data_IF_958276043143
#
_entry.id   IF_958276043143
#
_cell.length_a   1.000
_cell.length_b   1.000
_cell.length_c   1.000
_cell.angle_alpha   90.00
_cell.angle_beta   90.00
_cell.angle_gamma   90.00
#
_symmetry.space_group_name_H-M   'P 1'
#
loop_
_entity.id
_entity.type
_entity.pdbx_description
1 polymer ?
#
# COMPACT_ATOMS: atom_id res chain seq x y z
N UNK A 1 9.55 0.17 -4.53
CA UNK A 1 10.23 -0.19 -3.12
C UNK A 1 11.80 -0.72 -3.22
N UNK A 2 11.90 -2.02 -3.96
CA UNK A 2 12.92 -2.71 -4.02
C UNK A 2 14.42 -1.19 -3.90
N UNK A 3 14.21 -1.43 -5.40
CA UNK A 3 15.57 -0.31 -5.80
C UNK A 3 15.71 1.47 -5.03
N UNK A 4 14.51 1.41 -3.79
CA UNK A 4 14.76 2.41 -3.33
C UNK A 4 14.47 3.64 -4.30
N UNK A 5 13.78 3.93 -5.37
CA UNK A 5 13.49 4.90 -6.73
C UNK A 5 12.35 5.24 -6.37
N UNK A 6 12.28 6.78 -6.74
CA UNK A 6 10.96 7.34 -7.01
C UNK A 6 10.53 7.43 -8.49
N UNK A 7 9.21 6.23 -8.57
CA UNK A 7 9.35 6.14 -10.14
C UNK A 7 7.92 6.91 -10.84
N UNK A 8 6.86 7.88 -10.38
CA UNK A 8 6.24 8.57 -10.60
C UNK A 8 5.45 9.22 -9.61
N UNK A 9 4.79 9.98 -9.84
CA UNK A 9 3.72 11.10 -9.01
C UNK A 9 2.61 10.81 -9.33
N UNK A 10 0.91 10.76 -8.38
CA UNK A 10 0.08 10.65 -8.74
C UNK A 10 -0.42 12.69 -8.70
N UNK A 11 -0.82 13.02 -9.89
CA UNK A 11 -1.76 14.62 -9.65
C UNK A 11 -3.06 14.54 -9.01
N UNK A 12 -2.86 15.11 -7.91
CA UNK A 12 -4.24 14.82 -6.79
C UNK A 12 -4.75 15.91 -6.57
N UNK A 13 -5.60 16.46 -7.03
CA UNK A 13 -6.79 17.91 -7.10
C UNK A 13 -6.90 18.09 -5.78
N UNK A 14 -6.87 19.98 -5.37
CA UNK A 14 -7.15 20.49 -4.43
C UNK A 14 -7.51 21.59 -4.28
N UNK A 15 -9.07 22.07 -3.55
CA UNK A 15 -9.45 23.15 -3.95
C UNK A 15 -8.52 23.92 -2.74
N UNK A 16 -8.27 25.31 -2.62
CA UNK A 16 -8.34 26.17 -2.11
C UNK A 16 -9.45 27.28 -1.88
N UNK A 17 -10.26 26.72 -1.31
CA UNK A 17 -11.33 27.47 -0.96
C UNK A 17 -11.37 29.19 -0.23
N UNK A 18 -11.62 29.68 -0.85
CA UNK A 18 -11.21 31.25 -0.46
C UNK A 18 -11.85 31.59 1.25
N UNK A 19 -12.53 30.62 1.57
CA UNK A 19 -13.13 30.90 3.10
C UNK A 19 -12.89 29.98 3.84
N UNK A 20 -13.04 28.48 3.41
CA UNK A 20 -12.90 27.49 3.98
C UNK A 20 -11.22 26.79 4.33
N UNK A 21 -10.36 27.32 3.29
CA UNK A 21 -9.01 26.71 2.95
C UNK A 21 -9.24 25.48 2.13
N UNK A 22 -7.85 24.58 2.39
CA UNK A 22 -7.67 23.70 1.55
C UNK A 22 -8.37 22.55 1.80
N UNK A 23 -10.00 22.52 0.80
CA UNK A 23 -10.62 21.29 0.38
C UNK A 23 -10.48 20.17 -0.30
N UNK A 24 -9.92 19.16 0.34
CA UNK A 24 -10.54 17.35 -0.38
C UNK A 24 -11.14 17.05 -1.14
N UNK A 25 -10.68 16.34 -2.66
CA UNK A 25 -11.91 16.00 -3.14
C UNK A 25 -13.49 15.43 -2.85
N UNK A 26 -13.32 14.89 -1.93
CA UNK A 26 -14.46 14.07 -1.58
C UNK A 26 -15.34 15.44 -1.03
N UNK A 27 -15.43 16.28 -1.05
CA UNK A 27 -15.82 17.63 -0.70
C UNK A 27 -16.07 18.40 -1.80
N UNK A 28 -15.97 18.26 -3.08
CA UNK A 28 -16.46 18.59 -4.31
C UNK A 28 -16.59 18.10 -5.57
N UNK A 29 -15.80 16.81 -5.27
CA UNK A 29 -16.21 15.75 -6.67
C UNK A 29 -17.21 15.58 -6.63
N UNK A 30 -18.10 14.78 -6.04
CA UNK A 30 -19.41 14.31 -6.14
C UNK A 30 -20.78 15.38 -6.14
N UNK A 31 -20.14 16.57 -6.44
CA UNK A 31 -21.64 17.77 -6.39
C UNK A 31 -21.14 18.04 -7.86
N UNK A 32 -19.80 17.52 -8.87
CA UNK A 32 -19.79 18.27 -10.34
C UNK A 32 -19.62 16.72 -11.07
N UNK A 33 -19.57 15.79 -10.05
CA UNK A 33 -19.84 14.21 -10.64
C UNK A 33 -21.03 14.09 -11.86
N UNK A 34 -20.53 13.84 -12.89
CA UNK A 34 -20.88 13.83 -14.35
C UNK A 34 -21.97 14.75 -14.76
N UNK A 35 -21.62 16.02 -14.81
CA UNK A 35 -21.44 17.25 -15.42
C UNK A 35 -20.74 17.71 -16.33
N UNK A 36 -21.08 18.69 -17.34
CA UNK A 36 -20.16 18.94 -18.05
C UNK A 36 -18.99 19.95 -17.55
N UNK A 37 -19.35 20.25 -15.95
CA UNK A 37 -17.85 20.78 -14.81
C UNK A 37 -17.26 19.49 -14.35
N UNK A 38 -17.67 18.47 -14.72
CA UNK A 38 -16.48 17.26 -14.78
C UNK A 38 -15.58 17.70 -15.61
N UNK A 39 -15.91 17.45 -16.79
CA UNK A 39 -14.94 17.60 -17.87
C UNK A 39 -14.33 18.71 -18.07
N UNK A 40 -14.57 19.95 -17.80
CA UNK A 40 -14.09 21.30 -17.87
C UNK A 40 -13.04 21.30 -16.55
N UNK A 41 -13.13 20.34 -15.30
CA UNK A 41 -12.50 20.01 -14.31
C UNK A 41 -11.09 19.60 -14.58
N UNK A 42 -11.71 18.45 -15.28
CA UNK A 42 -10.69 17.27 -15.55
C UNK A 42 -9.62 18.02 -16.81
N UNK A 43 -10.08 18.19 -17.74
CA UNK A 43 -9.24 19.11 -18.94
C UNK A 43 -8.25 20.02 -18.12
N UNK A 44 -8.80 20.77 -17.32
CA UNK A 44 -7.88 21.76 -16.46
C UNK A 44 -6.80 21.00 -15.73
N UNK A 45 -7.34 19.62 -15.11
CA UNK A 45 -6.31 19.13 -14.21
C UNK A 45 -5.50 18.29 -15.47
N UNK A 46 -5.91 18.02 -16.35
CA UNK A 46 -4.73 17.56 -17.47
C UNK A 46 -3.38 18.69 -18.14
N UNK A 47 -4.43 20.00 -18.25
CA UNK A 47 -3.32 21.20 -18.44
C UNK A 47 -2.55 21.63 -17.40
N UNK A 48 -2.67 21.67 -16.20
CA UNK A 48 -2.19 22.25 -14.70
C UNK A 48 -0.96 20.66 -14.38
N UNK A 49 -1.31 19.76 -14.77
CA UNK A 49 -0.17 18.55 -14.54
C UNK A 49 0.90 18.54 -16.19
N UNK A 50 0.27 18.85 -16.91
CA UNK A 50 1.32 19.08 -17.87
C UNK A 50 1.86 20.29 -18.27
N UNK A 51 1.42 21.29 -17.55
CA UNK A 51 2.23 22.60 -17.11
C UNK A 51 3.38 22.42 -16.08
N UNK A 52 3.02 21.97 -15.24
CA UNK A 52 3.89 21.77 -13.98
C UNK A 52 5.21 20.49 -14.12
N UNK A 53 5.01 19.26 -14.89
CA UNK A 53 5.95 18.58 -15.89
C UNK A 53 6.77 19.01 -16.43
N UNK A 54 6.30 20.38 -17.35
CA UNK A 54 7.43 21.38 -17.34
C UNK A 54 8.38 21.79 -16.70
N UNK A 55 7.78 22.56 -15.86
CA UNK A 55 8.59 22.89 -14.88
C UNK A 55 9.48 22.43 -14.01
N UNK A 56 8.68 21.03 -14.17
CA UNK A 56 9.81 20.22 -13.62
C UNK A 56 11.10 19.20 -14.41
N UNK A 57 10.48 18.94 -16.10
CA UNK A 57 11.46 18.82 -16.76
C UNK A 57 12.32 20.29 -16.83
N UNK A 58 12.36 21.07 -17.20
CA UNK A 58 13.21 22.45 -16.88
C UNK A 58 14.51 22.40 -15.92
N UNK A 59 13.86 21.86 -14.97
CA UNK A 59 14.48 21.83 -13.20
C UNK A 59 15.80 20.39 -13.09
N UNK A 60 15.09 19.40 -14.45
CA UNK A 60 16.10 18.48 -14.43
C UNK A 60 15.45 17.31 -14.19
N UNK A 61 14.37 17.28 -13.98
CA UNK A 61 13.09 16.22 -12.99
C UNK A 61 12.03 15.35 -14.32
N UNK A 62 12.62 14.21 -14.62
CA UNK A 62 11.75 13.60 -15.67
C UNK A 62 11.18 12.41 -14.53
N UNK A 63 9.89 12.90 -14.63
CA UNK A 63 8.89 11.97 -14.26
C UNK A 63 7.59 11.36 -14.12
N UNK A 64 7.01 10.20 -14.33
CA UNK A 64 6.06 10.01 -14.83
C UNK A 64 5.59 10.53 -13.63
N UNK A 65 3.73 11.35 -14.61
CA UNK A 65 2.79 11.67 -14.02
C UNK A 65 1.57 10.52 -13.93
N UNK A 66 0.81 10.32 -13.43
CA UNK A 66 -0.66 9.47 -13.07
C UNK A 66 -1.40 10.67 -12.99
N UNK A 67 -2.78 10.82 -13.55
CA UNK A 67 -3.76 11.86 -13.80
C UNK A 67 -5.12 11.17 -13.65
N UNK A 68 -5.90 11.38 -12.71
CA UNK A 68 -7.01 10.71 -12.66
C UNK A 68 -8.45 11.28 -13.25
N UNK A 69 -9.32 10.93 -14.25
CA UNK A 69 -10.22 10.59 -15.57
C UNK A 69 -11.17 10.27 -15.19
N UNK A 70 -12.34 10.83 -14.74
CA UNK A 70 -13.59 10.75 -14.56
C UNK A 70 -14.61 9.32 -16.04
N UNK A 71 -15.04 8.91 -15.55
CA UNK A 71 -15.70 8.00 -16.50
C UNK A 71 -16.91 8.88 -17.50
N UNK A 72 -17.32 9.89 -16.65
CA UNK A 72 -17.92 10.84 -17.70
C UNK A 72 -17.28 11.58 -19.00
N UNK A 73 -15.71 12.23 -18.44
CA UNK A 73 -14.82 12.72 -19.00
C UNK A 73 -13.95 11.85 -19.93
N UNK A 74 -13.86 10.53 -19.80
CA UNK A 74 -13.12 9.34 -21.01
C UNK A 74 -14.30 9.31 -21.64
N UNK A 75 -15.80 9.25 -21.24
CA UNK A 75 -16.63 8.94 -22.55
C UNK A 75 -17.18 10.50 -23.02
N UNK A 76 -16.16 11.22 -22.56
CA UNK A 76 -16.68 12.36 -24.03
C UNK A 76 -16.47 12.75 -25.11
N UNK A 77 -17.49 13.01 -26.06
CA UNK A 77 -16.91 13.14 -27.51
C UNK A 77 -15.89 13.88 -27.87
N UNK A 78 -14.67 13.36 -28.58
CA UNK A 78 -13.57 13.61 -28.69
C UNK A 78 -12.20 14.08 -27.52
N UNK A 79 -12.54 13.08 -26.81
CA UNK A 79 -11.58 13.36 -25.67
C UNK A 79 -10.01 12.88 -26.26
N UNK A 80 -10.12 12.19 -26.77
CA UNK A 80 -8.91 11.73 -27.53
C UNK A 80 -7.82 12.72 -28.89
N UNK A 81 -8.83 13.56 -29.14
CA UNK A 81 -8.86 15.24 -30.05
C UNK A 81 -7.71 15.82 -28.97
N UNK A 82 -9.00 16.23 -28.24
CA UNK A 82 -8.60 17.19 -26.79
C UNK A 82 -7.31 17.02 -26.02
N UNK A 83 -7.07 15.75 -25.49
CA UNK A 83 -5.59 15.26 -24.92
C UNK A 83 -4.85 15.34 -26.19
N UNK A 84 -4.94 15.19 -27.57
CA UNK A 84 -3.71 15.48 -28.46
C UNK A 84 -3.52 16.90 -28.45
N UNK A 85 -4.53 18.02 -28.25
CA UNK A 85 -4.14 19.31 -28.56
C UNK A 85 -3.24 19.80 -27.07
N UNK A 86 -3.97 19.10 -26.27
CA UNK A 86 -2.83 19.45 -24.48
C UNK A 86 -1.85 19.18 -24.84
N UNK A 87 -1.61 17.65 -24.81
CA UNK A 87 -0.06 17.21 -25.44
C UNK A 87 0.51 18.07 -26.56
N UNK A 88 0.01 18.57 -27.38
CA UNK A 88 0.85 19.32 -28.37
C UNK A 88 1.29 20.27 -27.94
N UNK A 89 0.40 21.26 -27.00
CA UNK A 89 1.18 22.48 -26.59
C UNK A 89 2.33 22.58 -25.83
N UNK A 90 2.61 21.20 -25.25
CA UNK A 90 3.65 21.07 -24.52
C UNK A 90 4.95 19.67 -24.93
N UNK A 91 5.38 20.16 -26.07
CA UNK A 91 6.34 19.14 -27.01
C UNK A 91 7.73 19.35 -26.63
N UNK A 92 8.16 19.79 -25.32
CA UNK A 92 9.03 19.09 -24.87
C UNK A 92 8.96 18.09 -24.05
N UNK A 93 7.71 17.39 -23.42
CA UNK A 93 7.05 16.22 -22.92
C UNK A 93 7.08 15.39 -23.43
N UNK A 94 8.11 14.25 -23.14
CA UNK A 94 7.76 12.85 -23.74
C UNK A 94 6.12 12.51 -22.85
N UNK A 95 5.30 12.09 -24.25
CA UNK A 95 3.87 11.93 -24.06
C UNK A 95 4.29 10.34 -22.98
N UNK A 96 5.03 9.67 -23.23
CA UNK A 96 5.21 8.36 -22.92
C UNK A 96 5.54 9.01 -21.04
N UNK A 97 5.40 9.61 -20.36
CA UNK A 97 5.43 10.09 -18.87
C UNK A 97 4.34 10.56 -18.38
N UNK A 98 3.24 10.58 -19.67
CA UNK A 98 2.16 10.83 -19.14
C UNK A 98 1.19 9.31 -19.02
N UNK A 99 0.18 9.12 -17.70
CA UNK A 99 -0.59 8.07 -17.52
C UNK A 99 -1.55 8.65 -17.07
N UNK A 100 -3.07 8.29 -17.47
CA UNK A 100 -4.22 8.38 -17.43
C UNK A 100 -5.19 6.84 -16.55
N UNK A 101 -5.31 7.42 -14.98
CA UNK A 101 -5.73 6.75 -13.84
C UNK A 101 -7.63 6.43 -14.26
N UNK A 102 -8.22 5.76 -14.39
CA UNK A 102 -9.47 5.47 -14.62
C UNK A 102 -10.20 4.43 -13.12
N UNK A 103 -10.97 4.46 -12.49
CA UNK A 103 -11.81 3.63 -11.78
C UNK A 103 -12.41 2.48 -12.63
N UNK A 104 -12.06 1.14 -12.13
CA UNK A 104 -12.09 -0.16 -12.36
C UNK A 104 -13.74 -0.37 -13.01
N UNK A 105 -14.86 0.70 -12.27
CA UNK A 105 -16.27 0.46 -12.55
C UNK A 105 -16.61 1.43 -14.05
N UNK A 106 -15.67 2.73 -14.02
CA UNK A 106 -16.44 3.23 -15.04
C UNK A 106 -15.48 2.62 -16.46
N UNK A 107 -14.82 1.82 -16.80
CA UNK A 107 -13.95 1.18 -17.76
C UNK A 107 -14.65 0.04 -17.86
N UNK A 108 -15.50 -0.54 -16.90
CA UNK A 108 -16.42 -1.86 -17.46
C UNK A 108 -18.00 -1.69 -17.96
N UNK A 109 -18.42 -0.13 -17.66
CA UNK A 109 -19.69 0.46 -17.81
C UNK A 109 -19.65 0.56 -19.30
N UNK A 110 -18.63 0.98 -20.25
CA UNK A 110 -18.61 0.23 -22.29
C UNK A 110 -17.37 0.09 -22.55
N UNK A 111 -17.00 -1.02 -22.34
CA UNK A 111 -15.46 -1.75 -22.28
C UNK A 111 -15.08 -1.69 -23.52
N UNK A 112 -16.16 -1.78 -24.64
CA UNK A 112 -15.70 -1.40 -26.57
C UNK A 112 -15.19 -0.33 -26.73
N UNK A 113 -15.97 1.00 -26.42
CA UNK A 113 -15.55 2.03 -26.51
C UNK A 113 -14.49 2.70 -25.46
N UNK A 114 -14.64 1.93 -24.36
CA UNK A 114 -13.25 2.53 -23.82
C UNK A 114 -11.84 2.00 -24.19
N UNK A 115 -11.91 0.66 -24.49
CA UNK A 115 -11.05 -0.04 -25.55
C UNK A 115 -10.43 0.65 -26.29
N UNK A 116 -11.43 0.94 -27.53
CA UNK A 116 -10.89 1.60 -28.34
C UNK A 116 -10.24 3.00 -27.92
N UNK A 117 -10.71 3.93 -27.33
CA UNK A 117 -10.63 4.71 -26.68
C UNK A 117 -8.70 5.00 -26.43
N UNK A 118 -8.42 3.76 -24.99
CA UNK A 118 -7.56 3.08 -24.82
C UNK A 118 -6.30 3.43 -25.87
N UNK A 119 -7.07 2.69 -27.30
CA UNK A 119 -5.81 2.54 -28.33
C UNK A 119 -5.40 3.50 -29.21
N UNK A 120 -6.80 4.77 -28.88
CA UNK A 120 -6.52 5.98 -29.67
C UNK A 120 -5.53 6.76 -29.01
N UNK A 121 -5.51 7.05 -27.35
CA UNK A 121 -4.90 7.80 -26.27
C UNK A 121 -3.49 7.29 -26.62
N UNK A 122 -3.16 5.78 -26.85
CA UNK A 122 -1.78 5.24 -26.79
C UNK A 122 -1.23 5.47 -28.15
N UNK A 123 -1.67 5.87 -29.00
CA UNK A 123 -1.01 6.22 -30.04
C UNK A 123 -0.73 7.62 -30.14
N UNK A 124 -1.27 8.36 -28.88
CA UNK A 124 -0.58 9.34 -28.63
C UNK A 124 0.44 9.38 -27.71
N UNK A 125 0.98 8.36 -27.45
CA UNK A 125 1.91 7.59 -26.56
C UNK A 125 1.85 8.12 -25.03
N UNK A 126 0.55 7.74 -24.42
CA UNK A 126 0.12 7.92 -23.19
C UNK A 126 -0.32 6.40 -22.74
N UNK A 127 0.36 6.12 -21.49
CA UNK A 127 -0.70 4.76 -20.45
C UNK A 127 -2.04 4.69 -19.74
N UNK A 128 -2.41 3.71 -19.57
CA UNK A 128 -2.95 3.66 -18.90
C UNK A 128 -2.94 2.97 -17.38
N UNK A 129 -3.73 3.45 -16.58
CA UNK A 129 -3.92 2.48 -15.13
C UNK A 129 -5.48 2.25 -14.57
N UNK A 130 -5.55 1.12 -14.69
CA UNK A 130 -6.73 0.82 -13.51
C UNK A 130 -7.11 1.31 -12.10
N UNK A 131 -7.42 1.94 -11.90
CA UNK A 131 -7.62 2.43 -9.94
C UNK A 131 -8.79 1.72 -9.52
N UNK A 132 -8.63 2.02 -8.13
CA UNK A 132 -9.42 0.97 -7.34
C UNK A 132 -9.80 -0.23 -7.45
N UNK A 133 -8.44 -1.23 -8.08
CA UNK A 133 -9.10 -2.53 -8.45
C UNK A 133 -9.35 -3.29 -7.47
N UNK A 134 -10.85 -4.45 -7.23
CA UNK A 134 -11.27 -4.81 -6.37
C UNK A 134 -12.33 -5.00 -6.07
N UNK A 135 -12.59 -3.68 -5.90
CA UNK A 135 -13.84 -3.33 -5.09
C UNK A 135 -15.31 -3.40 -6.20
N UNK A 136 -14.96 -3.49 -7.71
CA UNK A 136 -15.90 -3.62 -8.53
C UNK A 136 -16.10 -5.24 -8.87
N UNK A 137 -17.02 -5.83 -9.65
CA UNK A 137 -17.79 -6.95 -10.04
C UNK A 137 -16.44 -6.76 -11.48
N UNK A 138 -15.14 -7.28 -11.42
CA UNK A 138 -14.33 -7.74 -12.35
C UNK A 138 -14.16 -9.05 -12.62
N UNK A 139 -14.62 -9.41 -13.64
CA UNK A 139 -14.34 -10.70 -14.39
C UNK A 139 -12.95 -11.00 -15.06
N UNK A 140 -12.54 -11.95 -14.78
CA UNK A 140 -11.36 -12.20 -15.70
C UNK A 140 -10.58 -11.63 -16.91
N UNK A 141 -12.69 -12.14 -17.91
CA UNK A 141 -12.47 -11.73 -18.94
C UNK A 141 -12.59 -10.72 -19.45
N UNK A 142 -13.14 -9.55 -18.63
CA UNK A 142 -12.88 -8.24 -18.76
C UNK A 142 -11.05 -7.34 -18.80
N UNK A 143 -10.89 -7.54 -17.63
CA UNK A 143 -8.88 -7.58 -17.41
C UNK A 143 -8.77 -8.01 -19.09
N UNK A 144 -8.45 -9.02 -19.22
CA UNK A 144 -7.75 -9.53 -20.42
C UNK A 144 -7.88 -8.82 -21.56
N UNK A 145 -9.08 -8.21 -21.68
CA UNK A 145 -9.71 -7.18 -22.94
C UNK A 145 -9.33 -6.01 -22.99
N UNK A 146 -9.29 -5.14 -21.86
CA UNK A 146 -8.96 -4.26 -21.27
C UNK A 146 -7.51 -3.68 -21.28
N UNK A 147 -6.67 -2.87 -22.11
CA UNK A 147 -5.15 -2.98 -22.03
C UNK A 147 -4.95 -1.74 -21.25
N UNK A 148 -4.80 -1.85 -20.45
CA UNK A 148 -4.11 -1.21 -18.64
C UNK A 148 -3.11 -1.84 -18.91
N UNK A 149 -1.85 -0.67 -18.61
CA UNK A 149 -0.54 -1.42 -18.45
C UNK A 149 -0.18 -1.39 -17.11
N UNK A 150 -1.20 -0.66 -15.95
CA UNK A 150 -1.05 -0.13 -14.98
C UNK A 150 -2.17 -1.02 -14.34
N UNK A 151 -2.02 -1.17 -12.86
CA UNK A 151 -3.36 -1.94 -12.05
C UNK A 151 -2.78 -1.50 -10.42
N UNK A 152 -3.92 -0.76 -10.10
CA UNK A 152 -3.62 -0.22 -8.95
C UNK A 152 -4.73 -0.61 -7.66
N UNK A 153 -4.03 -1.38 -6.84
CA UNK A 153 -4.97 -2.34 -5.53
C UNK A 153 -5.32 -1.32 -4.60
N UNK A 154 -6.38 -1.28 -4.17
CA UNK A 154 -7.54 0.12 -3.45
C UNK A 154 -6.91 -0.53 -2.42
N UNK A 155 -6.80 1.16 -1.55
CA UNK A 155 -6.20 1.44 -0.22
C UNK A 155 -6.77 0.55 0.80
N UNK A 156 -8.00 0.38 0.54
CA UNK A 156 -8.57 -0.37 1.57
C UNK A 156 -8.58 -1.64 2.26
N UNK A 157 -8.09 -2.62 0.87
CA UNK A 157 -7.71 -3.90 0.71
C UNK A 157 -5.57 -3.69 1.41
N UNK A 158 -4.89 -2.65 1.11
CA UNK A 158 -3.69 -2.95 1.60
C UNK A 158 -4.02 -2.42 2.71
N UNK A 159 -4.42 -1.62 3.59
CA UNK A 159 -4.54 -0.99 4.99
C UNK A 159 -4.79 -2.16 5.92
N UNK A 160 -6.02 -3.01 5.12
CA UNK A 160 -6.36 -4.08 6.10
C UNK A 160 -5.51 -5.36 5.93
N UNK A 161 -4.80 -5.37 4.52
CA UNK A 161 -4.36 -6.95 4.58
C UNK A 161 -2.99 -7.74 5.73
N UNK A 162 -2.32 -6.36 6.52
CA UNK A 162 -1.71 -6.69 7.72
C UNK A 162 -2.62 -7.27 8.82
N UNK A 163 -4.40 -7.30 8.59
CA UNK A 163 -4.85 -7.58 10.12
C UNK A 163 -6.28 -8.42 9.60
N UNK A 164 -6.36 -8.35 8.08
CA UNK A 164 -7.55 -9.36 7.49
C UNK A 164 -6.66 -10.48 6.76
N UNK A 165 -7.35 -11.72 6.78
CA UNK A 165 -6.79 -12.40 5.82
C UNK A 165 -7.79 -12.50 4.60
N UNK A 166 -8.54 -12.10 4.65
CA UNK A 166 -9.62 -12.07 3.16
C UNK A 166 -8.94 -11.04 2.14
N UNK A 167 -8.75 -9.93 2.82
CA UNK A 167 -7.90 -8.27 2.58
C UNK A 167 -6.51 -8.93 1.44
N UNK A 168 -5.39 -9.86 2.76
CA UNK A 168 -4.43 -10.51 2.19
C UNK A 168 -4.67 -11.05 0.85
N UNK A 169 -5.34 -11.97 0.95
CA UNK A 169 -5.49 -13.16 -0.18
C UNK A 169 -6.20 -12.41 -1.69
N UNK A 170 -6.88 -11.55 -1.45
CA UNK A 170 -7.23 -10.28 -2.58
C UNK A 170 -6.11 -9.89 -3.21
N UNK A 171 -5.05 -9.21 -2.22
CA UNK A 171 -3.94 -8.57 -2.69
C UNK A 171 -3.06 -9.22 -2.91
N UNK A 172 -2.68 -10.63 -2.80
CA UNK A 172 -1.87 -11.70 -3.47
C UNK A 172 -2.90 -12.21 -4.90
N UNK A 173 -4.42 -12.25 -5.18
CA UNK A 173 -4.55 -13.17 -6.38
C UNK A 173 -4.46 -11.62 -6.85
N UNK A 174 -4.45 -10.41 -6.89
CA UNK A 174 -4.53 -9.29 -8.03
C UNK A 174 -3.09 -9.19 -7.85
N UNK A 175 -1.91 -9.16 -7.44
CA UNK A 175 -0.73 -9.83 -7.55
C UNK A 175 -0.47 -10.93 -8.71
N UNK A 176 -1.00 -12.05 -8.16
CA UNK A 176 -0.66 -13.46 -9.21
C UNK A 176 -1.45 -12.87 -10.60
N UNK A 177 -2.56 -12.13 -10.84
CA UNK A 177 -3.33 -11.96 -11.66
C UNK A 177 -2.21 -10.67 -12.40
N UNK A 178 -1.61 -10.03 -12.34
CA UNK A 178 -1.00 -8.76 -12.71
C UNK A 178 0.59 -9.42 -13.78
N UNK A 179 1.01 -10.46 -12.66
CA UNK A 179 2.02 -11.51 -12.75
C UNK A 179 1.68 -12.25 -14.44
N UNK A 180 0.55 -12.66 -14.03
CA UNK A 180 -0.32 -13.81 -15.51
C UNK A 180 -0.50 -13.11 -16.48
N UNK A 181 -0.77 -11.43 -16.25
CA UNK A 181 -0.67 -11.14 -17.90
C UNK A 181 0.39 -10.16 -18.46
N UNK A 182 1.52 -10.34 -17.38
CA UNK A 182 2.12 -9.19 -17.67
C UNK A 182 2.03 -7.69 -17.56
N UNK A 183 1.51 -7.19 -16.24
CA UNK A 183 1.40 -5.85 -16.00
C UNK A 183 1.96 -5.54 -14.92
N UNK A 184 2.07 -4.41 -14.61
CA UNK A 184 2.48 -3.52 -13.67
C UNK A 184 1.64 -3.45 -12.61
N UNK A 185 1.87 -3.54 -11.73
CA UNK A 185 1.03 -3.49 -10.02
C UNK A 185 1.87 -2.44 -9.15
N UNK A 186 0.70 -1.34 -8.63
CA UNK A 186 1.11 -0.44 -7.84
C UNK A 186 0.15 -0.75 -6.88
N UNK A 187 0.88 -0.96 -5.24
CA UNK A 187 -0.38 -0.93 -3.80
C UNK A 187 -0.33 0.45 -3.64
N UNK A 188 -1.55 0.45 -3.36
CA UNK A 188 -1.66 1.68 -2.38
C UNK A 188 -2.42 2.02 -1.32
N UNK A 189 -2.07 2.70 -0.28
CA UNK A 189 -1.94 3.05 0.78
C UNK A 189 -1.16 2.43 1.40
N UNK A 190 0.34 2.10 1.20
CA UNK A 190 0.88 1.75 2.08
C UNK A 190 1.44 2.55 3.09
N UNK A 191 0.90 2.70 4.52
CA UNK A 191 1.39 3.50 5.62
C UNK A 191 2.42 2.80 6.64
N UNK A 192 2.67 1.80 6.46
CA UNK A 192 3.95 1.56 7.12
C UNK A 192 4.99 0.71 6.18
N UNK A 193 5.88 0.49 7.17
CA UNK A 193 6.78 0.18 6.69
C UNK A 193 6.72 -1.61 6.34
N UNK A 194 6.17 -2.04 7.40
CA UNK A 194 5.33 -3.47 7.16
C UNK A 194 4.53 -4.11 5.97
N UNK A 195 3.63 -3.29 5.52
CA UNK A 195 2.60 -3.37 4.12
C UNK A 195 4.17 -3.19 3.55
N UNK A 196 5.23 -2.05 2.83
CA UNK A 196 5.69 -2.27 2.11
C UNK A 196 6.40 -3.92 1.79
N UNK A 197 7.03 -4.42 3.01
CA UNK A 197 7.36 -5.36 3.42
C UNK A 197 6.65 -6.62 2.87
N UNK A 198 5.35 -7.00 3.28
CA UNK A 198 4.66 -8.15 2.61
C UNK A 198 5.11 -7.91 1.46
N UNK A 199 4.22 -6.77 0.41
CA UNK A 199 4.27 -6.37 -0.58
C UNK A 199 5.18 -6.45 -1.38
N UNK A 200 6.57 -6.35 -0.98
CA UNK A 200 8.13 -6.56 -1.34
C UNK A 200 7.97 -8.51 -1.85
N UNK A 201 7.67 -9.16 -0.68
CA UNK A 201 7.90 -10.89 -0.18
C UNK A 201 6.58 -11.29 -1.52
N UNK A 202 5.48 -10.63 -1.70
CA UNK A 202 4.62 -10.89 -2.52
C UNK A 202 4.82 -10.41 -4.30
N UNK A 203 6.07 -9.91 -4.43
CA UNK A 203 6.00 -9.61 -5.67
C UNK A 203 5.39 -8.09 -5.78
N UNK A 204 5.06 -7.86 -5.02
CA UNK A 204 4.86 -6.39 -5.89
C UNK A 204 5.80 -5.13 -5.12
N UNK A 205 6.22 -4.43 -6.42
CA UNK A 205 7.26 -3.72 -6.55
C UNK A 205 7.53 -1.73 -6.29
N UNK A 206 5.95 -1.93 -6.32
CA UNK A 206 6.02 -0.06 -6.77
C UNK A 206 4.24 -0.21 -5.70
N UNK A 207 4.52 1.29 -4.93
CA UNK A 207 3.57 1.30 -4.06
C UNK A 207 3.51 3.06 -3.67
N UNK A 208 1.99 3.81 -3.47
CA UNK A 208 1.88 4.90 -2.75
C UNK A 208 1.53 5.10 -1.41
N UNK A 209 1.66 5.65 -0.72
CA UNK A 209 0.79 5.73 0.75
C UNK A 209 2.15 6.57 1.67
N UNK A 210 1.17 7.18 2.87
CA UNK A 210 1.73 7.73 3.52
C UNK A 210 2.98 7.20 4.27
N UNK A 211 3.40 5.74 4.48
CA UNK A 211 4.69 5.26 4.82
C UNK A 211 5.90 5.29 3.64
N UNK A 212 5.30 5.95 2.68
CA UNK A 212 6.65 7.14 1.61
C UNK A 212 6.40 8.40 1.67
N UNK A 213 5.34 9.02 1.65
CA UNK A 213 4.63 10.64 1.57
C UNK A 213 3.96 10.64 1.93
N UNK A 214 3.46 11.96 1.82
CA UNK A 214 2.19 12.71 2.33
C UNK A 214 2.13 13.11 0.95
N UNK A 215 0.91 13.61 -0.10
CA UNK A 215 0.39 14.27 -1.47
C UNK A 215 1.31 15.76 -0.02
N UNK A 216 1.86 16.09 -1.91
CA UNK A 216 2.86 17.22 -1.43
C UNK A 216 2.39 18.49 -2.22
N UNK A 217 2.20 20.01 -2.32
CA UNK A 217 2.57 20.42 -3.01
C UNK A 217 3.78 20.51 -4.52
N UNK A 218 3.41 20.65 -5.68
CA UNK A 218 4.25 20.57 -6.47
C UNK A 218 5.98 21.02 -6.53
N UNK A 219 6.05 22.29 -5.61
CA UNK A 219 7.07 22.76 -5.43
C UNK A 219 8.11 21.69 -4.61
N UNK A 220 7.85 21.08 -3.82
CA UNK A 220 8.30 20.53 -3.27
C UNK A 220 9.32 19.61 -3.40
N UNK A 221 8.41 18.69 -4.66
CA UNK A 221 8.78 17.14 -5.13
C UNK A 221 9.89 17.20 -5.47
N UNK A 222 10.49 17.97 -6.31
CA UNK A 222 11.96 17.94 -7.03
C UNK A 222 13.37 17.54 -5.81
N UNK A 223 12.76 18.73 -4.63
CA UNK A 223 14.17 18.24 -3.54
C UNK A 223 13.50 17.54 -2.79
N UNK A 224 12.16 16.72 -2.31
CA UNK A 224 12.01 15.37 -1.96
C UNK A 224 12.21 14.15 -2.37
N UNK A 225 12.19 14.29 -3.88
CA UNK A 225 13.00 13.17 -4.92
C UNK A 225 14.46 12.73 -4.83
N UNK A 226 15.61 14.12 -4.61
CA UNK A 226 16.34 14.58 -3.95
C UNK A 226 16.78 13.59 -3.18
N UNK A 227 16.49 13.72 -1.54
CA UNK A 227 16.50 13.31 -0.53
C UNK A 227 15.79 12.17 -0.20
N UNK A 228 15.10 11.54 -1.42
CA UNK A 228 14.11 10.16 -1.04
C UNK A 228 15.32 9.01 -0.47
N UNK A 229 14.76 8.33 0.47
CA UNK A 229 15.98 6.87 0.78
C UNK A 229 14.82 6.07 1.56
N UNK A 230 14.67 4.92 0.64
CA UNK A 230 13.56 4.01 0.86
C UNK A 230 14.29 3.43 2.59
N UNK A 231 13.30 2.90 3.33
CA UNK A 231 13.24 2.39 4.74
C UNK A 231 14.46 1.09 4.40
N UNK A 232 15.28 1.11 5.87
CA UNK A 232 16.42 -0.25 5.13
C UNK A 232 15.88 -1.76 5.78
N UNK A 233 14.92 -1.75 6.27
CA UNK A 233 14.19 -2.85 6.09
C UNK A 233 13.59 -3.51 4.70
N UNK A 234 13.02 -2.69 3.81
CA UNK A 234 12.81 -3.01 2.30
C UNK A 234 14.05 -3.39 1.63
N UNK A 235 15.34 -2.35 1.81
CA UNK A 235 16.58 -3.05 1.46
C UNK A 235 16.98 -4.76 1.17
N UNK A 236 16.56 -5.21 3.17
CA UNK A 236 16.94 -6.36 3.49
C UNK A 236 16.14 -7.41 2.97
N UNK A 237 15.03 -6.87 2.79
CA UNK A 237 14.24 -8.12 2.25
C UNK A 237 14.53 -8.36 1.15
N UNK A 238 14.60 -7.45 0.04
CA UNK A 238 14.72 -7.93 -1.15
C UNK A 238 16.49 -8.41 -0.88
N UNK A 239 17.35 -8.56 -0.37
CA UNK A 239 18.27 -9.66 -0.30
C UNK A 239 18.19 -10.95 -0.38
N UNK A 240 16.93 -11.79 -0.79
CA UNK A 240 16.94 -12.83 -0.04
C UNK A 240 15.40 -13.17 -1.19
N UNK A 241 15.71 -14.14 -1.43
CA UNK A 241 14.56 -15.06 -2.21
C UNK A 241 13.82 -16.23 -1.48
N UNK A 242 12.50 -15.65 -0.94
CA UNK A 242 11.79 -16.22 0.24
C UNK A 242 10.78 -17.35 -1.00
N UNK A 243 10.43 -18.12 0.06
CA UNK A 243 9.70 -19.17 -0.77
C UNK A 243 8.09 -18.62 -0.42
N UNK A 244 6.99 -18.52 -0.92
CA UNK A 244 5.60 -18.11 -0.57
C UNK A 244 5.51 -18.94 0.94
N UNK A 245 5.54 -20.06 1.33
CA UNK A 245 5.47 -20.66 2.13
C UNK A 245 6.35 -20.17 3.73
N UNK A 246 7.39 -19.61 3.90
CA UNK A 246 8.05 -19.01 4.60
C UNK A 246 7.37 -17.48 4.86
N UNK A 247 6.53 -16.75 4.02
CA UNK A 247 6.21 -15.59 4.53
C UNK A 247 4.79 -14.99 5.99
N UNK A 248 4.61 -16.42 6.07
CA UNK A 248 4.00 -15.82 7.57
C UNK A 248 4.90 -15.99 9.13
N UNK A 249 6.43 -16.73 8.75
CA UNK A 249 7.33 -16.34 9.43
C UNK A 249 8.15 -14.92 9.50
N UNK A 250 7.93 -14.62 8.57
CA UNK A 250 8.40 -13.23 8.05
C UNK A 250 7.82 -12.29 9.03
N UNK A 251 6.12 -12.28 8.68
CA UNK A 251 5.51 -11.12 9.20
C UNK A 251 4.98 -11.73 11.06
N UNK A 252 6.16 -12.72 11.15
CA UNK A 252 5.54 -13.09 12.95
C UNK A 252 5.74 -11.87 13.83
N UNK A 253 7.11 -11.45 13.72
CA UNK A 253 7.61 -10.23 14.51
C UNK A 253 6.97 -9.22 14.30
N UNK A 254 6.52 -8.75 13.03
CA UNK A 254 5.29 -7.54 12.79
C UNK A 254 3.88 -8.05 13.54
N UNK A 255 3.56 -9.18 13.20
CA UNK A 255 2.14 -9.64 14.01
C UNK A 255 2.06 -9.41 15.25
N UNK A 256 3.41 -9.90 15.74
CA UNK A 256 3.65 -9.48 17.56
C UNK A 256 4.24 -8.41 18.03
N UNK A 257 4.98 -7.39 16.87
CA UNK A 257 5.13 -5.92 17.46
C UNK A 257 3.69 -4.99 17.38
N UNK A 258 2.69 -5.64 16.65
CA UNK A 258 1.57 -4.75 16.58
C UNK A 258 0.72 -4.86 17.58
N UNK A 259 0.65 -6.12 18.01
CA UNK A 259 -0.24 -6.91 19.24
C UNK A 259 0.19 -5.74 20.09
N UNK A 260 1.37 -5.86 20.79
CA UNK A 260 2.27 -5.07 21.23
C UNK A 260 2.08 -3.54 21.35
N UNK A 261 2.16 -3.07 20.02
CA UNK A 261 1.86 -1.58 19.76
C UNK A 261 0.01 -1.02 20.30
N UNK A 262 -0.60 -1.95 20.11
CA UNK A 262 -2.22 -2.07 20.55
C UNK A 262 -2.56 -2.25 21.80
N UNK A 263 -1.73 -2.99 22.51
CA UNK A 263 -1.85 -3.34 23.90
C UNK A 263 -1.26 -1.95 24.61
N UNK A 264 0.08 -1.43 24.27
CA UNK A 264 0.28 0.07 24.69
C UNK A 264 -0.65 1.41 24.73
N UNK A 265 -0.79 1.59 23.14
CA UNK A 265 -2.09 2.22 22.70
C UNK A 265 -3.49 2.51 23.73
N UNK A 266 -4.11 1.13 24.01
CA UNK A 266 -4.89 0.93 24.93
C UNK A 266 -4.53 1.29 26.09
N UNK A 267 -3.17 1.10 26.56
CA UNK A 267 -2.81 1.43 27.97
C UNK A 267 -2.58 2.77 28.48
N UNK A 268 -2.49 3.74 27.02
CA UNK A 268 -2.45 4.85 27.13
C UNK A 268 -3.59 5.79 26.97
N UNK A 269 -4.52 4.82 26.24
CA UNK A 269 -6.12 5.39 26.25
C UNK A 269 -6.58 6.43 27.48
N UNK A 270 -6.89 7.18 27.67
CA UNK A 270 -7.91 7.93 28.74
C UNK A 270 -8.87 8.36 28.20
N UNK A 271 -9.40 7.83 27.09
CA UNK A 271 -11.02 8.28 26.26
C UNK A 271 -11.64 7.47 26.64
N UNK A 272 -10.89 6.25 26.54
CA UNK A 272 -11.77 4.83 26.55
C UNK A 272 -12.30 4.85 25.17
N UNK A 273 -11.97 5.30 24.07
CA UNK A 273 -12.17 5.25 22.75
C UNK A 273 -11.34 4.01 22.23
N UNK A 274 -10.20 3.85 22.37
CA UNK A 274 -9.50 2.53 22.32
C UNK A 274 -9.94 0.85 22.73
N UNK A 275 -10.13 -0.03 21.95
CA UNK A 275 -10.09 -1.50 22.39
C UNK A 275 -9.25 -2.34 22.78
N UNK A 276 -8.98 -2.88 23.93
CA UNK A 276 -7.60 -3.79 24.24
C UNK A 276 -7.93 -4.79 22.91
N UNK A 277 -5.95 -5.23 22.97
CA UNK A 277 -6.32 -5.93 21.77
C UNK A 277 -6.32 -7.70 22.36
N UNK A 278 -6.30 -8.65 21.13
CA UNK A 278 -6.39 -10.08 21.54
C UNK A 278 -6.10 -10.03 22.77
N UNK A 279 -6.54 -10.50 24.05
CA UNK A 279 -5.29 -11.53 24.87
C UNK A 279 -5.13 -12.73 25.27
N UNK A 280 -6.34 -13.63 23.91
CA UNK A 280 -5.74 -15.04 24.06
C UNK A 280 -4.80 -15.11 23.21
N UNK A 281 -3.78 -16.10 23.85
CA UNK A 281 -2.19 -16.14 23.04
C UNK A 281 -2.69 -17.31 21.38
N UNK A 282 -3.99 -17.74 21.61
CA UNK A 282 -4.02 -18.83 20.17
C UNK A 282 -4.76 -17.86 19.26
N UNK A 283 -5.89 -16.79 19.67
CA UNK A 283 -6.44 -15.92 18.84
C UNK A 283 -5.93 -14.80 18.47
N UNK A 284 -5.00 -14.09 18.79
CA UNK A 284 -3.90 -13.02 18.56
C UNK A 284 -3.22 -13.66 16.88
N UNK A 285 -2.82 -12.74 16.05
CA UNK A 285 -2.39 -13.00 15.13
C UNK A 285 -1.05 -13.83 14.75
N UNK A 286 -0.21 -13.23 15.57
CA UNK A 286 0.97 -14.76 15.83
C UNK A 286 0.81 -15.92 16.21
N UNK A 287 -0.62 -16.16 17.41
CA UNK A 287 -0.97 -17.24 17.52
C UNK A 287 -1.44 -17.88 16.76
N UNK A 288 -2.34 -17.47 15.94
CA UNK A 288 -2.41 -18.32 15.03
C UNK A 288 -1.98 -18.50 13.89
N UNK A 289 -0.90 -18.72 13.36
CA UNK A 289 -0.16 -18.65 12.93
C UNK A 289 0.85 -19.74 13.51
N UNK A 290 1.74 -19.25 14.71
CA UNK A 290 2.41 -20.08 15.32
C UNK A 290 2.05 -21.71 15.93
N UNK A 291 0.43 -21.29 16.13
CA UNK A 291 -0.35 -23.30 16.32
C UNK A 291 -0.93 -23.70 15.07
N UNK A 292 -0.70 -22.65 13.61
CA UNK A 292 -1.28 -23.29 12.08
C UNK A 292 0.21 -24.76 12.05
N UNK A 293 -0.81 -25.26 10.76
CA UNK A 293 0.67 -26.78 10.00
C UNK A 293 1.49 -25.73 9.78
N UNK A 294 1.10 -24.04 9.37
CA UNK A 294 2.28 -23.39 8.44
C UNK A 294 3.61 -23.27 9.85
N UNK A 295 2.76 -22.57 11.06
CA UNK A 295 4.15 -22.82 11.95
C UNK A 295 4.75 -23.69 12.55
N UNK A 296 4.32 -24.65 12.80
CA UNK A 296 4.51 -26.10 12.96
C UNK A 296 6.09 -26.71 12.18
N UNK A 297 6.19 -26.10 10.83
CA UNK A 297 6.76 -26.35 9.95
C UNK A 297 8.57 -25.73 10.97
N UNK A 298 8.32 -25.26 11.49
CA UNK A 298 9.60 -24.50 12.33
C UNK A 298 10.36 -24.96 13.51
N UNK A 299 8.70 -26.21 14.20
CA UNK A 299 9.12 -27.02 15.05
C UNK A 299 10.73 -27.32 15.81
N UNK A 300 10.98 -27.73 14.91
CA UNK A 300 12.94 -28.52 15.06
C UNK A 300 13.81 -27.61 15.80
N UNK A 301 13.40 -26.23 15.19
CA UNK A 301 13.98 -25.15 15.95
C UNK A 301 14.19 -24.92 17.09
N UNK A 302 14.95 -24.72 18.18
CA UNK A 302 15.23 -24.15 19.93
C UNK A 302 14.56 -22.99 19.29
N UNK A 303 14.82 -22.70 19.11
CA UNK A 303 14.49 -20.87 19.17
C UNK A 303 12.67 -21.04 19.03
N UNK A 304 12.16 -21.84 18.30
CA UNK A 304 10.94 -21.89 17.70
C UNK A 304 9.63 -22.38 19.02
N UNK A 305 10.79 -23.70 19.87
CA UNK A 305 9.69 -23.96 21.30
C UNK A 305 9.78 -22.92 22.25
N UNK A 306 11.09 -22.36 22.48
CA UNK A 306 10.82 -21.27 23.19
C UNK A 306 10.39 -20.27 23.09
N UNK A 307 9.29 -20.05 21.81
CA UNK A 307 8.26 -18.78 21.85
C UNK A 307 6.83 -19.21 22.74
N UNK A 308 6.81 -20.45 22.90
CA UNK A 308 5.62 -20.88 23.83
C UNK A 308 5.47 -20.48 25.02
N UNK A 309 6.12 -20.54 25.35
CA UNK A 309 6.64 -19.96 27.04
C UNK A 309 6.59 -18.61 27.22
N UNK A 310 7.13 -17.59 26.39
CA UNK A 310 7.68 -16.14 25.80
C UNK A 310 6.23 -15.65 25.36
N UNK A 311 5.57 -16.28 24.57
CA UNK A 311 4.18 -15.62 23.70
C UNK A 311 3.03 -16.20 25.32
N UNK A 312 3.33 -17.24 25.22
CA UNK A 312 2.33 -17.33 26.78
C UNK A 312 2.47 -15.80 27.77
N UNK A 313 3.59 -15.68 28.31
CA UNK A 313 3.93 -15.04 29.28
C UNK A 313 3.59 -13.78 29.17
N UNK A 314 3.69 -13.47 27.79
CA UNK A 314 3.55 -11.83 27.41
C UNK A 314 1.98 -11.98 27.63
N UNK A 315 1.18 -12.90 26.91
CA UNK A 315 0.21 -12.60 26.84
C UNK A 315 -1.10 -12.70 28.50
N UNK A 316 -0.34 -13.43 29.60
CA UNK A 316 -0.42 -13.04 30.64
C UNK A 316 -0.41 -12.00 31.60
N UNK A 317 0.86 -11.39 30.97
CA UNK A 317 1.50 -9.90 31.38
C UNK A 317 0.45 -8.67 31.07
N UNK A 318 0.14 -8.71 29.72
CA UNK A 318 -0.86 -8.25 29.06
C UNK A 318 -2.19 -8.26 29.40
N UNK A 319 -3.06 -9.41 30.09
CA UNK A 319 -3.86 -9.58 30.84
C UNK A 319 -4.01 -8.87 32.18
N UNK A 320 -2.57 -9.13 32.95
CA UNK A 320 -2.37 -7.77 34.06
C UNK A 320 -2.78 -6.72 33.98
N UNK A 321 -1.45 -6.01 33.05
CA UNK A 321 -1.63 -4.74 32.59
C UNK A 321 -2.98 -4.10 32.37
N UNK A 322 -3.75 -4.74 31.47
CA UNK A 322 -5.24 -4.73 30.98
C UNK A 322 -6.23 -4.24 32.41
N UNK A 323 -5.85 -5.36 33.56
CA UNK A 323 -6.56 -5.38 34.56
C UNK A 323 -6.59 -4.03 35.23
N UNK A 324 -5.03 -3.41 35.53
CA UNK A 324 -4.45 -2.65 36.19
C UNK A 324 -4.91 -1.37 36.15
N UNK A 325 -5.25 -0.94 34.65
CA UNK A 325 -5.84 0.17 33.94
C UNK A 325 -7.21 0.02 33.94
N UNK A 326 -7.92 -1.26 33.76
CA UNK A 326 -9.13 -0.95 33.81
C UNK A 326 -10.00 -0.50 35.41
N UNK A 327 -8.84 -0.81 36.51
CA UNK A 327 -9.40 -0.96 37.87
C UNK A 327 -8.90 0.49 38.05
N UNK A 328 -7.74 1.10 37.44
CA UNK A 328 -7.01 2.47 37.75
C UNK A 328 -5.99 1.98 38.65
N UNK A 329 -5.63 1.23 39.38
CA UNK A 329 -4.39 0.65 40.27
C UNK A 329 -2.89 0.81 38.90
N UNK A 330 -2.57 1.87 39.67
CA UNK A 330 -1.02 2.27 39.30
C UNK A 330 -0.07 1.86 39.58
N UNK A 331 -0.29 0.99 40.57
CA UNK A 331 1.57 0.32 41.89
C UNK A 331 1.49 -0.94 40.74
N UNK A 332 1.28 -1.32 40.30
CA UNK A 332 1.96 -2.62 39.21
C UNK A 332 2.38 -2.25 38.04
N UNK A 333 2.11 -1.50 37.18
CA UNK A 333 2.11 -1.08 35.94
C UNK A 333 3.35 -1.25 35.72
N UNK A 334 4.19 -0.58 36.31
CA UNK A 334 5.70 0.21 35.96
C UNK A 334 6.43 -1.59 35.67
N UNK A 335 6.21 -1.96 37.13
CA UNK A 335 7.10 -3.18 37.15
C UNK A 335 6.76 -4.34 35.84
N UNK A 336 5.06 -4.76 35.78
CA UNK A 336 4.63 -5.48 34.35
C UNK A 336 5.47 -4.79 33.10
N UNK A 337 5.38 -3.60 32.98
CA UNK A 337 5.20 -2.96 31.54
C UNK A 337 7.11 -3.09 31.56
N UNK A 338 8.01 -3.25 32.90
CA UNK A 338 9.47 -3.56 32.65
C UNK A 338 9.46 -4.97 32.38
N UNK A 339 8.82 -6.23 32.73
CA UNK A 339 8.75 -7.32 32.97
C UNK A 339 8.31 -7.63 31.18
N UNK A 340 7.10 -7.13 30.82
CA UNK A 340 6.78 -7.34 29.63
C UNK A 340 7.60 -6.92 28.08
N UNK A 341 8.62 -5.62 28.61
CA UNK A 341 9.60 -5.37 27.62
C UNK A 341 10.92 -6.43 27.29
N UNK A 342 11.10 -7.34 28.95
CA UNK A 342 12.02 -8.19 28.50
C UNK A 342 11.57 -9.50 28.11
N UNK A 343 10.56 -10.09 28.65
CA UNK A 343 10.10 -10.93 27.42
C UNK A 343 9.50 -11.32 26.30
N UNK A 344 9.12 -9.32 25.80
CA UNK A 344 9.12 -9.26 24.58
C UNK A 344 10.13 -9.34 23.57
N UNK A 345 11.69 -8.44 23.91
CA UNK A 345 12.63 -8.85 23.55
C UNK A 345 13.52 -9.88 23.30
N UNK A 346 13.27 -11.04 24.30
CA UNK A 346 13.56 -12.59 24.04
C UNK A 346 12.75 -13.12 22.68
N UNK A 347 11.59 -12.49 23.04
CA UNK A 347 10.70 -13.48 21.93
C UNK A 347 10.98 -12.76 20.29
N UNK A 348 11.44 -11.84 20.21
CA UNK A 348 11.63 -11.46 18.89
C UNK A 348 12.72 -11.66 18.66
N UNK A 349 14.16 -11.74 19.57
CA UNK A 349 15.46 -12.42 19.12
C UNK A 349 15.21 -13.44 18.87
N UNK A 350 14.45 -14.87 19.52
CA UNK A 350 13.95 -16.16 18.93
C UNK A 350 13.03 -15.89 17.44
N UNK A 351 12.58 -15.28 17.02
CA UNK A 351 11.79 -15.32 15.86
C UNK A 351 12.59 -14.82 14.87
N UNK A 352 13.66 -13.94 15.26
CA UNK A 352 14.93 -13.14 14.56
C UNK A 352 15.77 -14.52 13.96
N UNK A 353 16.37 -15.64 15.28
CA UNK A 353 16.61 -16.27 14.89
C UNK A 353 16.33 -17.40 13.98
N UNK A 354 14.81 -17.50 14.18
CA UNK A 354 14.29 -18.91 13.04
C UNK A 354 14.12 -18.55 11.64
N UNK A 355 13.89 -16.45 11.77
CA UNK A 355 14.00 -16.07 10.46
C UNK A 355 15.34 -16.54 9.68
N UNK A 356 17.04 -16.25 10.57
CA UNK A 356 18.09 -16.03 9.77
C UNK A 356 18.37 -18.11 9.28
N UNK A 357 17.78 -18.64 10.35
CA UNK A 357 17.94 -20.29 10.01
C UNK A 357 17.23 -20.43 8.48
N UNK A 358 16.13 -19.50 7.87
CA UNK A 358 15.15 -19.96 7.01
C UNK A 358 15.92 -19.18 6.17
N UNK A 359 16.36 -18.07 6.16
CA UNK A 359 17.68 -17.49 4.97
C UNK A 359 18.75 -18.33 4.82
N UNK A 360 19.34 -19.12 5.66
CA UNK A 360 20.52 -19.52 5.56
C UNK A 360 20.31 -21.13 4.78
N UNK A 361 19.13 -21.77 5.30
CA UNK A 361 18.67 -22.70 4.08
C UNK A 361 18.40 -22.44 3.37
N UNK A 362 17.76 -21.31 3.15
CA UNK A 362 17.22 -20.79 1.30
C UNK A 362 18.13 -21.18 0.30
N UNK A 363 19.76 -20.67 1.03
CA UNK A 363 21.02 -20.52 0.67
C UNK A 363 21.84 -22.15 0.13
N UNK A 364 21.69 -22.99 1.01
CA UNK A 364 22.07 -24.19 0.30
C UNK A 364 21.53 -25.15 -0.34
N UNK A 365 20.38 -24.93 0.00
CA UNK A 365 19.36 -25.96 -1.42
C UNK A 365 19.71 -25.31 -2.94
N UNK A 366 20.31 -24.18 -3.40
CA UNK A 366 20.91 -23.58 -3.77
C UNK A 366 22.08 -24.52 -4.69
N UNK A 367 22.87 -24.94 -4.03
CA UNK A 367 24.19 -25.67 -4.41
C UNK A 367 23.86 -27.09 -4.47
#
# INVERSE_FOLDING_TARGET
MRKGSVTGAEALIRWQHPTDGLLLPGRFLPIIEDSELDIEVGDWVIQEALRQMEDWHAQGVDLPVSINISGKHLQHEGFSRRLAELLAAHPNLAPGLIELEVLETAALEDMANVAELFGECRRLGVSFALDDFGTGYSSLTYFRQLPADVLKIDQSFIRNMLDDADDLAIVEGVIGLTQAFRRQVIAEGVETVEHGLVLLLLGCDMAQGFGIAHPMPAALLPEWIRQFKPDELWGLATAFKWSHEDLPMLIADVDHSRWKKSLYAYLDDTTGAIRPPELDQHQCRFGRWYYSQDGQRYASADAFRMIEDLHKKLHDIGSQLRRCHDTGDSSAIAALKLEFEEQNASLTECIQHIQAEVLMNTQTSKR
#
